data_IF_416518827821
#
_entry.id   IF_416518827821
#
_cell.length_a   1.000
_cell.length_b   1.000
_cell.length_c   1.000
_cell.angle_alpha   90.00
_cell.angle_beta   90.00
_cell.angle_gamma   90.00
#
_symmetry.space_group_name_H-M   'P 1'
#
loop_
_entity.id
_entity.type
_entity.pdbx_description
1 polymer ?
#
# COMPACT_ATOMS: atom_id res chain seq x y z
N UNK A 1 -12.76 17.45 11.20
CA UNK A 1 -12.02 16.95 11.28
C UNK A 1 -10.75 17.35 10.61
N UNK A 2 -9.70 16.84 11.69
CA UNK A 2 -8.12 17.34 11.70
C UNK A 2 -7.96 16.01 11.62
N UNK A 3 -6.48 16.10 10.57
CA UNK A 3 -5.84 14.63 9.95
C UNK A 3 -4.54 15.00 10.34
N UNK A 4 -4.32 14.48 11.48
CA UNK A 4 -2.65 13.73 11.64
C UNK A 4 -1.69 13.58 10.36
N UNK A 5 -1.03 13.79 9.83
CA UNK A 5 -0.24 13.28 9.03
C UNK A 5 1.00 12.92 9.00
N UNK A 6 1.52 11.59 8.74
CA UNK A 6 3.21 11.24 9.01
C UNK A 6 3.84 12.29 8.71
N UNK A 7 4.81 12.57 9.38
CA UNK A 7 6.10 13.35 8.74
C UNK A 7 7.48 12.43 7.69
N UNK A 8 6.75 11.28 7.73
CA UNK A 8 7.99 11.09 6.56
C UNK A 8 7.03 10.53 5.27
N UNK A 9 5.98 10.86 4.98
CA UNK A 9 5.38 10.77 3.85
C UNK A 9 6.33 11.85 2.60
N UNK A 10 6.78 10.66 1.61
CA UNK A 10 7.45 11.00 0.83
C UNK A 10 6.77 12.49 0.37
N UNK A 11 7.56 13.27 0.24
CA UNK A 11 7.62 14.78 -0.37
C UNK A 11 6.54 15.36 -1.63
N UNK A 12 6.97 14.26 -2.51
CA UNK A 12 6.14 14.40 -3.59
C UNK A 12 4.27 13.93 -3.60
N UNK A 13 4.56 12.70 -2.36
CA UNK A 13 3.38 12.12 -2.63
C UNK A 13 2.47 13.18 -1.56
N UNK A 14 3.52 13.91 -0.62
CA UNK A 14 2.27 14.84 0.24
C UNK A 14 2.11 15.96 -0.15
N UNK A 15 2.68 15.98 -0.90
CA UNK A 15 2.32 17.46 -2.07
C UNK A 15 0.88 16.99 -3.08
N UNK A 16 0.83 16.70 -3.52
CA UNK A 16 -0.08 15.92 -4.22
C UNK A 16 -1.48 16.03 -3.20
N UNK A 17 -1.34 15.35 -2.18
CA UNK A 17 -2.37 14.72 -1.38
C UNK A 17 -3.07 16.16 -0.24
N UNK A 18 -1.73 16.93 -0.04
CA UNK A 18 -1.91 18.55 0.60
C UNK A 18 -3.07 19.16 -0.23
N UNK A 19 -2.62 19.09 -1.88
CA UNK A 19 -3.63 19.68 -2.61
C UNK A 19 -4.89 19.29 -2.73
N UNK A 20 -4.93 18.30 -2.52
CA UNK A 20 -6.20 18.11 -2.42
C UNK A 20 -7.47 18.29 -1.05
N UNK A 21 -6.03 18.02 0.02
CA UNK A 21 -6.92 18.57 1.21
C UNK A 21 -7.37 19.79 1.14
N UNK A 22 -6.38 20.82 1.13
CA UNK A 22 -6.60 22.39 0.60
C UNK A 22 -7.88 22.49 -0.50
N UNK A 23 -7.90 22.08 -1.10
CA UNK A 23 -8.94 21.58 -2.36
C UNK A 23 -10.41 21.11 -1.34
N UNK A 24 -10.27 20.52 -0.80
CA UNK A 24 -11.22 19.88 0.51
C UNK A 24 -12.07 20.60 1.43
N UNK A 25 -10.88 21.57 2.19
CA UNK A 25 -11.41 22.18 3.16
C UNK A 25 -10.82 21.67 3.97
N UNK A 26 -10.00 20.40 4.56
CA UNK A 26 -9.51 20.02 5.10
C UNK A 26 -8.35 20.81 6.38
N UNK A 27 -8.74 20.16 7.17
CA UNK A 27 -7.38 20.81 8.47
C UNK A 27 -6.39 19.63 8.81
N UNK A 28 -5.36 19.93 8.25
CA UNK A 28 -4.23 18.90 8.81
C UNK A 28 -3.07 19.64 9.19
N UNK A 29 -2.12 18.67 10.44
CA UNK A 29 -1.03 19.30 10.73
C UNK A 29 -0.09 17.63 10.58
N UNK A 30 1.84 17.85 10.58
CA UNK A 30 2.45 17.23 10.41
C UNK A 30 3.09 16.53 11.33
N UNK A 31 3.00 15.78 11.83
CA UNK A 31 3.97 14.80 12.69
C UNK A 31 4.22 13.19 12.89
N UNK A 32 5.78 13.10 13.79
CA UNK A 32 5.70 11.48 13.74
C UNK A 32 4.11 10.62 13.77
N UNK A 33 3.44 9.94 13.37
CA UNK A 33 2.59 8.84 13.97
C UNK A 33 3.33 7.52 14.19
N UNK A 34 2.58 6.79 15.41
CA UNK A 34 3.30 5.54 16.33
C UNK A 34 2.78 4.20 14.79
N UNK A 35 1.81 4.51 14.08
CA UNK A 35 1.35 3.45 13.08
C UNK A 35 0.75 4.25 12.22
N UNK A 36 1.17 3.66 10.85
CA UNK A 36 0.23 4.38 9.35
C UNK A 36 1.08 5.68 9.23
N UNK A 37 0.30 6.59 7.98
CA UNK A 37 0.74 7.52 7.83
C UNK A 37 -0.60 9.14 7.50
N UNK A 38 -1.84 8.18 7.86
CA UNK A 38 -2.91 9.48 8.02
C UNK A 38 -3.66 8.78 9.24
N UNK A 39 -4.24 9.40 10.44
CA UNK A 39 -5.31 9.31 11.29
C UNK A 39 -6.06 10.72 11.37
N UNK A 40 -7.22 10.83 11.93
CA UNK A 40 -8.07 11.40 12.61
C UNK A 40 -8.12 12.02 13.62
N UNK A 41 -8.11 12.96 14.06
CA UNK A 41 -8.04 13.13 15.99
C UNK A 41 -8.76 12.72 16.60
N UNK A 42 -10.07 13.10 15.67
CA UNK A 42 -11.73 12.75 15.51
C UNK A 42 -11.88 11.25 16.14
N UNK A 43 -11.05 10.12 15.20
CA UNK A 43 -10.85 8.71 15.58
C UNK A 43 -9.68 8.20 15.46
N UNK A 44 -8.93 8.46 16.53
CA UNK A 44 -7.62 7.74 16.09
C UNK A 44 -7.10 6.70 16.91
N UNK A 45 -8.19 5.89 16.39
CA UNK A 45 -8.28 4.02 16.41
C UNK A 45 -8.41 3.33 14.86
N UNK A 46 -8.98 4.66 14.56
CA UNK A 46 -8.68 4.36 12.15
C UNK A 46 -7.55 4.69 11.91
N UNK A 47 -6.74 4.06 11.41
CA UNK A 47 -5.35 4.45 10.36
C UNK A 47 -5.24 3.98 9.24
N UNK A 48 -4.80 5.43 8.65
CA UNK A 48 -4.27 4.41 6.92
C UNK A 48 -3.17 4.84 6.75
N UNK A 49 -2.75 3.33 6.13
CA UNK A 49 -1.17 3.35 5.60
C UNK A 49 -1.50 3.49 4.35
N UNK A 50 -0.42 4.17 2.90
CA UNK A 50 -0.69 4.16 2.25
C UNK A 50 0.44 3.63 1.45
N UNK A 51 0.04 2.93 0.07
CA UNK A 51 0.95 1.97 -0.66
C UNK A 51 1.30 3.03 -1.83
N UNK A 52 1.75 3.02 -2.58
CA UNK A 52 1.61 3.53 -4.02
C UNK A 52 1.12 2.42 -5.16
N UNK A 53 1.58 1.58 -5.21
CA UNK A 53 1.11 0.70 -5.64
C UNK A 53 1.39 -1.02 -5.12
N UNK A 54 0.61 -1.95 -5.82
CA UNK A 54 0.79 -3.91 -5.75
C UNK A 54 2.08 -4.35 -5.98
N UNK A 55 3.39 -3.19 -6.33
CA UNK A 55 4.76 -3.70 -6.66
C UNK A 55 5.13 -3.34 -5.18
N UNK A 56 5.27 -1.98 -4.50
CA UNK A 56 4.97 -1.87 -3.03
C UNK A 56 4.95 -3.08 -2.17
N UNK A 57 3.35 -3.33 -2.68
CA UNK A 57 2.81 -4.13 -1.64
C UNK A 57 3.26 -5.87 -1.53
N UNK A 58 3.50 -6.00 -3.31
CA UNK A 58 4.37 -7.29 -3.01
C UNK A 58 5.69 -7.27 -2.61
N UNK A 59 6.77 -6.02 -2.57
CA UNK A 59 7.79 -6.25 -2.01
C UNK A 59 7.65 -6.37 -0.85
N UNK A 60 6.58 -5.65 0.46
CA UNK A 60 5.96 -5.61 1.94
C UNK A 60 6.21 -6.84 2.36
N UNK A 61 5.10 -8.04 1.37
CA UNK A 61 5.02 -9.30 1.66
C UNK A 61 6.33 -10.13 1.41
N UNK A 62 6.45 -9.86 0.53
CA UNK A 62 7.79 -11.07 0.18
C UNK A 62 9.24 -10.65 1.09
N UNK A 63 10.08 -9.35 0.38
CA UNK A 63 11.80 -9.04 0.84
C UNK A 63 11.34 -8.64 2.65
N UNK A 64 10.37 -7.66 2.38
CA UNK A 64 9.85 -6.69 3.76
C UNK A 64 9.52 -7.19 4.50
N UNK A 65 8.97 -8.97 4.38
CA UNK A 65 7.63 -9.50 4.99
C UNK A 65 7.51 -8.75 6.93
N UNK A 66 9.05 -9.28 7.62
CA UNK A 66 9.37 -9.27 8.69
C UNK A 66 8.89 -7.77 9.31
N UNK A 67 9.95 -6.70 8.79
CA UNK A 67 9.15 -5.04 9.21
C UNK A 67 7.48 -5.07 8.59
N UNK A 68 7.00 -5.01 7.82
CA UNK A 68 5.92 -5.31 7.17
C UNK A 68 4.80 -6.09 8.59
N UNK A 69 5.12 -7.49 9.14
CA UNK A 69 4.16 -8.12 9.36
C UNK A 69 4.37 -7.01 11.64
N UNK A 70 5.86 -6.70 11.89
CA UNK A 70 5.53 -6.18 12.86
C UNK A 70 4.90 -4.74 13.13
N UNK A 71 4.61 -4.10 11.89
CA UNK A 71 3.56 -3.00 11.56
C UNK A 71 1.92 -3.15 12.01
N UNK A 72 2.19 -4.44 11.17
CA UNK A 72 0.84 -5.21 11.36
C UNK A 72 0.32 -5.61 12.92
N UNK A 73 1.15 -6.52 13.36
CA UNK A 73 1.30 -6.72 15.15
C UNK A 73 1.17 -5.34 15.94
N UNK A 74 1.88 -4.47 15.53
CA UNK A 74 1.92 -2.96 16.52
C UNK A 74 0.36 -2.54 16.27
N UNK A 75 -0.40 -2.76 15.37
CA UNK A 75 -1.33 -2.10 15.16
C UNK A 75 -2.71 -2.79 15.89
N UNK A 76 -2.68 -3.74 15.72
CA UNK A 76 -3.54 -5.16 16.41
C UNK A 76 -3.07 -5.15 17.73
N UNK A 77 -2.20 -4.81 18.36
CA UNK A 77 -1.51 -5.17 20.23
C UNK A 77 -2.17 -3.65 20.52
N UNK A 78 -2.17 -2.70 19.45
CA UNK A 78 -2.42 -1.38 20.01
C UNK A 78 -4.33 -1.10 20.13
N UNK A 79 -5.14 -2.26 19.30
CA UNK A 79 -6.28 -2.05 18.98
C UNK A 79 -6.70 -0.83 18.39
N UNK A 80 -5.61 -1.00 17.13
CA UNK A 80 -5.81 -0.06 16.01
C UNK A 80 -6.04 -0.58 14.97
N UNK A 81 -7.27 -0.51 14.15
CA UNK A 81 -7.67 -0.88 12.76
C UNK A 81 -7.21 0.33 11.66
N UNK A 82 -5.89 -0.73 11.35
CA UNK A 82 -5.59 -0.29 10.14
C UNK A 82 -6.12 -0.57 8.67
N UNK A 83 -6.30 0.54 7.84
CA UNK A 83 -6.58 -0.02 6.84
C UNK A 83 -5.69 0.24 5.84
N UNK A 84 -4.75 -0.46 5.02
CA UNK A 84 -3.86 -0.03 4.03
C UNK A 84 -4.48 0.10 2.62
N UNK A 85 -3.99 1.60 2.12
CA UNK A 85 -4.69 2.14 0.73
C UNK A 85 -3.56 2.11 -0.15
N UNK A 86 -4.05 1.28 -1.17
CA UNK A 86 -2.66 1.11 -2.40
C UNK A 86 -3.69 1.99 -3.72
N UNK A 87 -2.73 2.62 -4.27
CA UNK A 87 -2.89 4.02 -4.76
C UNK A 87 -2.51 3.60 -6.30
N UNK A 88 -3.46 2.17 -6.50
CA UNK A 88 -2.56 1.45 -7.65
C UNK A 88 -3.85 2.20 -9.01
N UNK A 89 -4.88 2.15 -9.26
CA UNK A 89 -5.74 2.56 -10.29
C UNK A 89 -5.62 1.27 -11.49
N UNK A 90 -6.14 1.67 -12.33
CA UNK A 90 -5.80 1.16 -13.87
C UNK A 90 -6.05 -0.27 -13.79
N UNK A 91 -7.72 0.04 -13.27
CA UNK A 91 -8.52 -1.56 -13.43
C UNK A 91 -8.55 -2.43 -11.79
N UNK A 92 -7.32 -1.77 -10.91
CA UNK A 92 -7.57 -2.08 -9.63
C UNK A 92 -8.18 -2.13 -8.62
N UNK A 93 -9.72 -1.92 -8.17
CA UNK A 93 -10.30 -1.47 -7.60
C UNK A 93 -10.55 -2.21 -6.21
N UNK A 94 -10.65 -3.04 -6.47
CA UNK A 94 -10.55 -4.30 -4.78
C UNK A 94 -10.05 -5.46 -4.91
N UNK A 95 -9.56 -5.90 -3.38
CA UNK A 95 -8.93 -7.11 -3.41
C UNK A 95 -9.13 -8.59 -4.44
N UNK A 96 -9.79 -8.74 -4.88
CA UNK A 96 -10.20 -9.83 -6.04
C UNK A 96 -9.45 -9.66 -7.09
N UNK A 97 -9.36 -7.74 -7.58
CA UNK A 97 -8.84 -7.81 -8.86
C UNK A 97 -7.32 -8.12 -8.59
N UNK A 98 -6.59 -8.43 -7.55
CA UNK A 98 -5.44 -8.81 -7.40
C UNK A 98 -5.19 -9.93 -8.06
N UNK A 99 -6.09 -10.71 -8.44
CA UNK A 99 -5.78 -12.11 -8.64
C UNK A 99 -5.28 -11.75 -9.93
N UNK A 100 -5.91 -10.91 -10.94
CA UNK A 100 -5.44 -10.77 -12.48
C UNK A 100 -4.58 -9.93 -12.67
N UNK A 101 -3.90 -9.37 -11.26
CA UNK A 101 -2.51 -8.27 -11.38
C UNK A 101 -1.13 -9.10 -12.09
N UNK A 102 -1.21 -8.65 -13.25
CA UNK A 102 0.74 -8.89 -13.85
C UNK A 102 1.32 -8.41 -13.28
N UNK A 103 2.46 -9.05 -12.29
CA UNK A 103 3.44 -8.84 -11.80
C UNK A 103 4.39 -7.79 -12.61
N UNK A 104 5.00 -7.22 -13.31
CA UNK A 104 5.63 -6.31 -14.26
C UNK A 104 7.25 -6.97 -14.04
N UNK A 105 8.27 -7.61 -13.09
CA UNK A 105 8.95 -8.35 -12.59
C UNK A 105 8.67 -9.70 -13.79
N UNK A 106 8.05 -10.49 -13.71
CA UNK A 106 7.41 -11.99 -14.56
C UNK A 106 8.15 -11.87 -16.02
N UNK A 107 8.06 -10.49 -16.93
CA UNK A 107 8.10 -10.26 -18.37
C UNK A 107 9.61 -9.86 -18.46
N UNK A 108 10.13 -9.00 -17.31
CA UNK A 108 11.76 -8.67 -17.20
C UNK A 108 12.76 -9.82 -17.83
N UNK A 109 13.27 -9.50 -19.45
CA UNK A 109 14.36 -10.39 -19.35
C UNK A 109 16.16 -10.17 -19.16
N UNK A 110 16.49 -11.11 -19.26
CA UNK A 110 18.41 -10.77 -19.42
C UNK A 110 18.98 -11.94 -20.35
N UNK A 111 19.97 -11.24 -20.28
CA UNK A 111 20.88 -11.90 -21.57
C UNK A 111 21.85 -12.49 -20.67
N UNK A 112 22.29 -14.07 -21.07
CA UNK A 112 23.13 -14.79 -20.55
C UNK A 112 23.71 -15.63 -20.94
N UNK A 113 25.36 -15.71 -20.98
CA UNK A 113 26.18 -16.86 -21.87
C UNK A 113 25.86 -18.51 -20.92
N UNK A 114 25.13 -19.37 -22.22
CA UNK A 114 24.78 -19.96 -21.80
C UNK A 114 25.17 -21.48 -22.73
N UNK A 115 26.32 -21.87 -22.53
CA UNK A 115 26.64 -23.09 -23.45
C UNK A 115 27.63 -21.81 -24.81
N UNK A 116 28.25 -20.82 -24.36
CA UNK A 116 28.60 -20.13 -25.34
C UNK A 116 27.84 -19.56 -25.91
N UNK A 117 26.73 -19.44 -25.70
CA UNK A 117 26.04 -18.71 -26.48
C UNK A 117 25.27 -17.72 -25.65
N UNK A 118 24.71 -16.57 -26.56
CA UNK A 118 23.61 -15.60 -25.72
C UNK A 118 22.45 -16.37 -25.85
N UNK A 119 21.66 -16.41 -24.70
CA UNK A 119 20.06 -16.27 -24.30
C UNK A 119 19.20 -15.43 -23.72
N UNK A 120 18.25 -15.58 -24.07
CA UNK A 120 17.32 -14.60 -23.22
C UNK A 120 16.86 -15.38 -22.02
N UNK A 121 16.59 -15.34 -20.47
CA UNK A 121 16.49 -15.96 -19.11
C UNK A 121 15.06 -14.88 -18.78
N UNK A 122 14.36 -15.77 -17.97
CA UNK A 122 13.85 -14.53 -17.28
C UNK A 122 14.90 -14.21 -16.17
N UNK A 123 14.75 -12.41 -15.53
CA UNK A 123 15.72 -11.91 -14.78
C UNK A 123 15.59 -12.57 -13.63
N UNK A 124 13.95 -12.40 -12.85
CA UNK A 124 13.35 -12.67 -11.67
C UNK A 124 12.19 -14.32 -11.87
N UNK A 125 12.91 -15.40 -11.94
CA UNK A 125 11.93 -16.60 -12.00
C UNK A 125 11.00 -16.89 -11.04
N UNK A 126 11.49 -16.14 -10.14
CA UNK A 126 10.61 -16.55 -8.69
C UNK A 126 9.68 -15.13 -8.17
N UNK A 127 9.83 -14.20 -9.57
CA UNK A 127 8.21 -13.07 -8.86
C UNK A 127 7.11 -13.93 -9.21
N UNK A 128 6.21 -13.30 -7.55
CA UNK A 128 5.35 -13.71 -7.32
C UNK A 128 4.42 -12.44 -8.07
N UNK A 129 3.27 -13.79 -8.38
CA UNK A 129 2.33 -13.43 -9.14
C UNK A 129 0.89 -13.05 -8.65
N UNK A 130 -0.18 -12.50 -9.70
CA UNK A 130 -1.05 -12.01 -8.90
C UNK A 130 -2.05 -12.56 -7.73
N UNK A 131 -2.12 -14.11 -8.65
CA UNK A 131 -2.97 -15.57 -6.97
C UNK A 131 -2.16 -15.37 -6.38
N UNK A 132 -0.68 -15.47 -6.27
CA UNK A 132 0.08 -15.61 -4.72
C UNK A 132 0.24 -14.38 -4.02
N UNK A 133 -0.02 -13.26 -4.01
CA UNK A 133 0.05 -11.80 -3.97
C UNK A 133 -1.32 -12.14 -3.52
N UNK A 134 -2.80 -12.07 -3.71
CA UNK A 134 -4.09 -12.26 -3.19
C UNK A 134 -4.32 -12.57 -2.62
N UNK A 135 -3.67 -14.03 -2.74
CA UNK A 135 -3.91 -15.28 -1.23
C UNK A 135 -3.21 -14.53 -0.01
N UNK A 136 -1.88 -13.94 -0.30
CA UNK A 136 -1.30 -13.45 0.96
C UNK A 136 -1.86 -12.90 1.85
N UNK A 137 -2.56 -11.41 0.96
CA UNK A 137 -3.55 -10.45 1.01
C UNK A 137 -4.57 -11.21 2.24
N UNK A 138 -5.08 -11.95 1.63
CA UNK A 138 -6.45 -12.48 2.39
C UNK A 138 -6.13 -13.07 3.83
N UNK A 139 -4.65 -13.34 3.97
CA UNK A 139 -4.14 -13.91 4.40
C UNK A 139 -3.84 -12.93 5.57
N UNK A 140 -3.41 -11.86 5.35
CA UNK A 140 -3.07 -10.92 5.99
C UNK A 140 -4.57 -10.11 6.68
N UNK A 141 -5.32 -10.09 5.98
CA UNK A 141 -6.30 -9.16 6.22
C UNK A 141 -7.13 -10.01 7.65
N UNK A 142 -7.25 -11.52 6.79
CA UNK A 142 -8.03 -12.68 7.83
C UNK A 142 -7.35 -12.55 9.37
N UNK A 143 -6.00 -12.67 9.45
CA UNK A 143 -5.18 -12.77 10.67
C UNK A 143 -5.24 -11.58 11.43
N UNK A 144 -4.80 -10.24 10.87
CA UNK A 144 -4.42 -9.17 11.38
C UNK A 144 -5.81 -8.21 11.44
N UNK A 145 -6.89 -8.56 10.85
CA UNK A 145 -7.98 -7.78 10.79
C UNK A 145 -8.25 -5.76 9.58
N UNK A 146 -7.13 -6.67 8.79
CA UNK A 146 -6.22 -5.17 8.40
C UNK A 146 -7.57 -4.89 6.84
N UNK A 147 -7.81 -4.12 6.37
CA UNK A 147 -8.67 -4.03 5.09
C UNK A 147 -7.71 -3.32 3.66
N UNK A 148 -7.99 -3.69 3.19
CA UNK A 148 -7.54 -3.23 1.51
C UNK A 148 -8.01 -2.73 0.94
N UNK A 149 -7.87 -1.29 0.57
CA UNK A 149 -8.80 -0.48 -0.22
C UNK A 149 -7.74 0.08 -1.24
N UNK A 150 -8.42 0.06 -2.50
CA UNK A 150 -7.99 0.73 -3.55
C UNK A 150 -8.28 2.17 -4.18
N UNK A 151 -7.44 3.00 -4.72
CA UNK A 151 -7.58 4.28 -5.36
C UNK A 151 -6.74 4.67 -6.51
N UNK A 152 -7.04 5.61 -7.33
CA UNK A 152 -6.32 6.39 -8.33
C UNK A 152 -5.82 6.91 -7.38
N UNK A 153 -4.29 8.03 -7.82
CA UNK A 153 -3.25 8.70 -7.12
C UNK A 153 -4.28 10.09 -7.22
N UNK A 154 -5.09 10.40 -8.21
CA UNK A 154 -5.94 11.10 -8.65
C UNK A 154 -7.07 11.67 -7.75
N UNK A 155 -7.29 10.72 -6.44
CA UNK A 155 -8.58 10.66 -5.40
C UNK A 155 -7.93 10.39 -4.21
N UNK A 156 -6.66 9.94 -4.16
CA UNK A 156 -6.08 9.60 -2.91
C UNK A 156 -6.97 10.39 -1.22
N UNK A 157 -6.47 11.90 -1.47
CA UNK A 157 -7.25 12.84 -0.36
C UNK A 157 -8.78 12.20 -0.19
N UNK A 158 -9.17 12.28 -1.33
CA UNK A 158 -10.81 12.12 -1.08
C UNK A 158 -10.69 10.75 -0.39
N UNK A 159 -10.67 10.09 -0.80
CA UNK A 159 -10.56 8.50 -0.18
C UNK A 159 -10.32 8.55 0.93
N UNK A 160 -8.71 9.27 1.52
CA UNK A 160 -8.57 9.18 2.93
C UNK A 160 -9.61 9.57 4.08
N UNK A 161 -9.95 11.11 3.08
CA UNK A 161 -11.41 11.88 3.95
C UNK A 161 -12.52 10.85 4.24
N UNK A 162 -13.00 10.17 3.30
CA UNK A 162 -14.28 9.33 3.42
C UNK A 162 -13.81 8.15 4.55
N UNK A 163 -12.51 7.36 4.10
CA UNK A 163 -12.31 6.28 5.34
C UNK A 163 -12.27 6.94 6.87
N UNK A 164 -11.60 8.37 7.08
CA UNK A 164 -11.04 8.63 8.17
C UNK A 164 -12.38 9.15 9.14
N UNK A 165 -13.72 9.38 8.01
CA UNK A 165 -15.21 9.71 8.30
C UNK A 165 -16.02 8.91 8.87
N UNK A 166 -15.78 7.38 8.60
CA UNK A 166 -15.92 6.16 9.41
C UNK A 166 -16.13 5.98 10.80
#
# INVERSE_FOLDING_TARGET
MQIQVDSREHASEWRRIKAQFDALGVEYFRSKLWVGDYMSLDNPRLVIDRKKDLLEICGNVTQQHERFRNELVRAQNAGIKLVILCEHGQGIEKLEDVLFWENPRQSIREWVVKDGRHVQVPKYPRATSGHALYKSLCTIRDQYGVDMLFCSPKETGKKIIEILKT
#
